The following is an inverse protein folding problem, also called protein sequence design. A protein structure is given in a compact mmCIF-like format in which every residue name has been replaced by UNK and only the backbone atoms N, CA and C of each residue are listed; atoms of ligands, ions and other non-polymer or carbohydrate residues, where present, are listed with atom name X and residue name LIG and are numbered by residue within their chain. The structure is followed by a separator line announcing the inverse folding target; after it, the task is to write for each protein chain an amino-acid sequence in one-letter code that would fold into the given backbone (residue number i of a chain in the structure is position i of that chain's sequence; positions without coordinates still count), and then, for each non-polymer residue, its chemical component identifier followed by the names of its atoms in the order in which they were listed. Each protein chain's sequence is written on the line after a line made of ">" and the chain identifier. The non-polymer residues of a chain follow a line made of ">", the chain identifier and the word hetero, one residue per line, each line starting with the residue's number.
data_IF_542861712593
#
_entry.id   IF_542861712593
#
_cell.length_a   1.000
_cell.length_b   1.000
_cell.length_c   1.000
_cell.angle_alpha   90.00
_cell.angle_beta   90.00
_cell.angle_gamma   90.00
#
_symmetry.space_group_name_H-M   'P 1'
#
loop_
_entity.id
_entity.type
_entity.pdbx_description
1 polymer ?
#
# COMPACT_ATOMS: atom_id res chain seq x y z
N UNK A 1 2.15 -45.01 -29.77
CA UNK A 1 2.76 -44.50 -28.25
C UNK A 1 2.90 -43.01 -28.93
N UNK A 2 2.70 -42.00 -28.24
CA UNK A 2 2.55 -40.69 -28.45
C UNK A 2 3.15 -40.12 -27.79
N UNK A 3 4.54 -39.70 -27.35
CA UNK A 3 5.25 -39.42 -26.19
C UNK A 3 5.22 -37.20 -26.22
N UNK A 4 4.18 -36.99 -25.24
CA UNK A 4 3.78 -35.63 -25.28
C UNK A 4 5.25 -35.17 -24.14
N UNK A 5 5.96 -34.35 -24.57
CA UNK A 5 6.80 -33.37 -23.82
C UNK A 5 6.32 -32.55 -22.67
N UNK A 6 6.10 -32.74 -21.93
CA UNK A 6 5.79 -31.97 -20.66
C UNK A 6 6.78 -30.58 -21.32
N UNK A 7 6.33 -29.50 -21.09
CA UNK A 7 7.03 -28.27 -21.10
C UNK A 7 6.50 -28.39 -19.62
N UNK A 8 7.81 -27.83 -19.07
CA UNK A 8 8.13 -27.19 -17.48
C UNK A 8 7.57 -25.69 -18.04
N UNK A 9 7.05 -24.61 -17.44
CA UNK A 9 7.21 -23.55 -17.81
C UNK A 9 7.91 -23.17 -16.24
N UNK A 10 9.21 -22.81 -16.83
CA UNK A 10 9.63 -21.92 -15.38
C UNK A 10 9.14 -20.26 -15.47
N UNK A 11 8.73 -20.07 -14.81
CA UNK A 11 7.65 -19.31 -14.27
C UNK A 11 8.87 -18.30 -13.54
N UNK A 12 9.77 -17.49 -14.10
CA UNK A 12 10.68 -16.66 -13.11
C UNK A 12 9.87 -16.02 -12.07
N UNK A 13 10.31 -16.18 -11.00
CA UNK A 13 9.44 -15.89 -9.64
C UNK A 13 10.15 -14.04 -9.53
N UNK A 14 9.54 -13.43 -10.50
CA UNK A 14 9.79 -11.78 -10.23
C UNK A 14 9.89 -11.72 -8.81
N UNK A 15 10.81 -11.35 -8.22
CA UNK A 15 10.93 -10.80 -6.49
C UNK A 15 10.85 -8.97 -6.33
N UNK A 16 9.47 -8.68 -6.78
CA UNK A 16 8.92 -7.81 -6.36
C UNK A 16 9.03 -7.01 -5.44
N UNK A 17 9.42 -5.44 -4.97
CA UNK A 17 9.90 -4.98 -4.14
C UNK A 17 9.62 -3.24 -4.06
N UNK A 18 8.21 -3.07 -3.38
CA UNK A 18 7.63 -1.37 -3.67
C UNK A 18 7.61 -1.31 -2.27
N UNK A 19 8.12 0.19 -2.04
CA UNK A 19 7.10 1.30 -0.62
C UNK A 19 7.05 2.26 -1.51
N UNK A 20 5.80 2.75 -0.42
CA UNK A 20 5.70 4.36 -0.25
C UNK A 20 6.88 4.91 0.84
N UNK A 21 7.52 6.14 0.25
CA UNK A 21 8.34 6.34 0.45
C UNK A 21 8.29 8.18 0.72
N UNK A 22 7.61 8.30 1.88
CA UNK A 22 7.37 9.77 2.55
C UNK A 22 8.22 10.05 4.05
N UNK A 23 8.14 11.82 4.41
CA UNK A 23 8.05 11.84 5.76
C UNK A 23 7.14 11.12 6.72
N UNK A 24 7.62 11.29 8.33
CA UNK A 24 6.13 10.40 8.37
C UNK A 24 6.50 8.58 8.39
N UNK A 25 7.69 8.14 7.40
CA UNK A 25 7.64 6.59 7.39
C UNK A 25 7.90 6.28 9.05
N UNK A 26 7.67 5.01 9.28
CA UNK A 26 8.50 4.06 10.22
C UNK A 26 9.57 3.86 9.69
N UNK A 27 10.56 3.15 9.86
CA UNK A 27 11.70 2.71 9.35
C UNK A 27 12.28 3.37 7.96
N UNK A 28 11.84 4.32 8.12
CA UNK A 28 12.44 5.56 6.89
C UNK A 28 14.20 4.85 6.68
N UNK A 29 14.81 5.10 7.50
CA UNK A 29 16.53 4.81 7.66
C UNK A 29 17.13 3.36 7.28
N UNK A 30 15.95 2.38 7.58
CA UNK A 30 15.98 1.17 8.23
C UNK A 30 15.82 0.60 9.21
N UNK A 31 16.01 -0.52 10.02
CA UNK A 31 14.97 -0.55 11.53
C UNK A 31 16.24 -0.61 12.54
N UNK A 32 17.08 -0.03 12.28
CA UNK A 32 18.10 0.57 13.55
C UNK A 32 17.98 1.96 13.61
N UNK A 33 17.22 2.30 14.94
CA UNK A 33 17.15 4.10 14.95
C UNK A 33 18.33 4.67 14.92
N UNK A 34 19.35 4.13 15.47
CA UNK A 34 21.00 4.58 15.50
C UNK A 34 21.44 5.11 14.19
N UNK A 35 21.28 4.44 13.30
CA UNK A 35 21.12 4.33 12.01
C UNK A 35 20.23 5.16 10.99
N UNK A 36 20.74 6.26 10.06
CA UNK A 36 19.81 6.55 8.83
C UNK A 36 20.67 5.89 7.73
N UNK A 37 20.05 4.82 6.95
CA UNK A 37 20.90 4.72 5.43
C UNK A 37 20.07 5.10 4.73
N UNK A 38 21.16 5.97 3.86
CA UNK A 38 19.79 6.54 2.93
C UNK A 38 20.08 5.36 1.50
N UNK A 39 19.98 4.78 1.28
CA UNK A 39 20.33 2.81 0.47
C UNK A 39 19.40 2.12 1.05
N UNK A 40 18.52 2.02 2.09
CA UNK A 40 17.81 0.61 2.60
C UNK A 40 16.81 0.46 1.70
N UNK A 41 16.73 -0.87 1.63
CA UNK A 41 15.53 -1.31 0.72
C UNK A 41 14.70 -2.03 1.84
N UNK A 42 14.85 -2.33 3.06
CA UNK A 42 13.75 -2.81 4.25
C UNK A 42 12.56 -3.18 4.10
N UNK A 43 11.89 -1.65 4.31
CA UNK A 43 10.59 -1.31 3.87
C UNK A 43 10.14 -2.45 2.37
N UNK A 44 10.34 -1.98 1.67
CA UNK A 44 10.15 -2.58 0.46
C UNK A 44 10.05 -4.37 -0.01
N UNK A 45 10.46 -4.75 1.12
CA UNK A 45 10.02 -6.52 1.22
C UNK A 45 8.66 -6.43 1.41
N UNK A 46 8.39 -7.92 0.93
CA UNK A 46 6.73 -8.48 0.83
C UNK A 46 6.75 -8.68 2.06
N UNK A 47 4.98 -9.05 2.37
CA UNK A 47 4.53 -9.84 3.48
C UNK A 47 4.34 -11.50 3.29
N UNK A 48 4.04 -11.99 3.53
CA UNK A 48 4.18 -13.54 2.80
C UNK A 48 4.35 -14.33 4.10
N UNK A 49 3.12 -15.40 4.62
CA UNK A 49 3.67 -16.54 5.30
C UNK A 49 4.18 -16.27 6.73
N UNK A 50 3.73 -15.33 7.16
CA UNK A 50 4.12 -14.47 8.50
C UNK A 50 2.86 -14.21 9.33
N UNK A 51 3.30 -14.54 10.58
CA UNK A 51 1.84 -14.62 11.89
C UNK A 51 1.61 -12.74 11.98
N UNK A 52 0.07 -13.14 12.52
CA UNK A 52 -0.11 -11.29 12.73
C UNK A 52 0.71 -10.62 13.18
N UNK A 53 1.25 -10.65 14.31
CA UNK A 53 2.86 -10.23 15.19
C UNK A 53 3.48 -9.57 14.00
N UNK A 54 4.02 -10.80 13.14
CA UNK A 54 5.28 -10.48 12.46
C UNK A 54 4.61 -9.54 11.19
N UNK A 55 3.88 -9.87 10.70
CA UNK A 55 3.70 -8.71 9.15
C UNK A 55 2.94 -7.39 9.62
N UNK A 56 2.15 -6.97 10.94
CA UNK A 56 1.79 -5.85 11.68
C UNK A 56 2.59 -4.90 11.56
N UNK A 57 2.66 -3.67 10.88
CA UNK A 57 3.64 -2.69 10.61
C UNK A 57 5.13 -3.14 10.33
N UNK A 58 5.29 -4.23 9.94
CA UNK A 58 6.58 -5.07 9.09
C UNK A 58 7.48 -5.31 11.01
N UNK A 59 6.99 -6.10 11.85
CA UNK A 59 7.32 -6.27 13.19
C UNK A 59 8.41 -7.72 13.05
N UNK A 60 8.55 -8.00 11.77
CA UNK A 60 9.31 -9.33 11.16
C UNK A 60 10.74 -8.59 11.50
N UNK A 61 10.28 -7.25 10.96
CA UNK A 61 12.18 -6.76 10.42
C UNK A 61 12.26 -5.43 11.17
N UNK A 62 11.15 -5.34 12.23
CA UNK A 62 11.82 -4.17 13.55
C UNK A 62 11.11 -2.36 12.77
N UNK A 63 10.34 -3.09 11.82
CA UNK A 63 9.45 -1.47 11.30
C UNK A 63 8.78 -0.48 12.08
N UNK A 64 8.04 -1.59 13.29
CA UNK A 64 7.20 -0.43 14.02
C UNK A 64 7.73 0.04 15.41
N UNK A 65 8.92 -0.55 15.33
CA UNK A 65 9.84 0.23 16.64
C UNK A 65 10.95 1.17 16.30
N UNK A 66 10.30 2.09 14.74
CA UNK A 66 11.59 2.96 14.72
C UNK A 66 10.78 4.15 14.02
N UNK A 67 10.35 5.05 15.18
CA UNK A 67 8.94 6.19 14.21
C UNK A 67 9.98 6.98 13.51
N UNK A 68 9.20 8.00 12.82
CA UNK A 68 9.80 8.86 11.93
C UNK A 68 10.88 9.75 12.90
N UNK A 69 11.58 10.63 12.31
CA UNK A 69 12.17 11.32 13.55
C UNK A 69 10.98 13.04 13.64
N UNK A 70 11.62 13.15 14.99
CA UNK A 70 10.85 14.88 15.63
C UNK A 70 10.31 15.83 14.65
N UNK A 71 9.09 16.11 13.88
CA UNK A 71 8.54 16.72 12.87
C UNK A 71 8.21 16.21 11.98
N UNK A 72 9.12 14.84 11.03
CA UNK A 72 8.59 14.32 10.30
C UNK A 72 7.19 14.02 10.23
N UNK A 73 6.05 14.16 9.67
CA UNK A 73 4.98 13.83 9.64
C UNK A 73 3.98 13.67 8.42
N UNK A 74 3.61 13.21 7.74
CA UNK A 74 2.54 13.23 6.44
C UNK A 74 1.27 13.68 6.59
N UNK A 75 1.75 14.99 6.05
CA UNK A 75 0.31 15.86 5.98
C UNK A 75 -0.88 15.38 5.31
N UNK A 76 -2.04 15.23 5.57
CA UNK A 76 -2.79 15.27 5.07
C UNK A 76 -4.05 15.82 4.93
N UNK A 77 -4.06 16.97 4.19
CA UNK A 77 -4.84 18.34 3.36
C UNK A 77 -6.24 17.64 2.96
N UNK A 78 -6.95 17.64 3.88
CA UNK A 78 -8.45 17.60 3.98
C UNK A 78 -9.31 18.34 2.83
N UNK A 79 -9.59 17.19 2.01
CA UNK A 79 -10.46 17.66 0.60
C UNK A 79 -9.30 18.19 -0.23
N UNK A 80 -7.69 17.52 0.24
CA UNK A 80 -6.99 17.60 -1.04
C UNK A 80 -6.24 16.68 -1.65
N UNK A 81 -5.06 16.67 -1.41
CA UNK A 81 -4.09 15.30 -2.48
C UNK A 81 -2.78 15.62 -1.81
N UNK A 82 -2.67 14.45 -1.35
CA UNK A 82 -0.68 14.46 -1.13
C UNK A 82 -0.11 13.55 -1.94
N UNK A 83 1.43 13.43 -2.32
CA UNK A 83 1.95 12.68 -3.19
C UNK A 83 3.36 12.10 -2.60
N UNK A 84 3.62 11.15 -2.98
CA UNK A 84 4.23 9.84 -2.23
C UNK A 84 5.59 9.34 -2.89
N UNK A 85 6.28 9.32 -2.62
CA UNK A 85 7.72 8.41 -3.78
C UNK A 85 7.17 6.80 -3.44
N UNK A 86 6.99 6.24 -4.57
CA UNK A 86 6.77 4.62 -4.99
C UNK A 86 8.01 3.66 -5.44
N UNK A 87 8.76 3.42 -4.44
CA UNK A 87 10.49 3.11 -5.09
C UNK A 87 10.96 1.95 -4.31
N UNK A 88 11.79 1.01 -5.42
CA UNK A 88 12.68 0.01 -4.88
C UNK A 88 13.30 -0.22 -4.00
N UNK A 89 13.50 1.27 -3.71
CA UNK A 89 14.85 1.75 -2.60
C UNK A 89 14.88 2.97 -2.17
N UNK A 90 15.12 3.07 -1.12
CA UNK A 90 14.82 5.06 -0.57
C UNK A 90 16.13 5.64 -1.21
N UNK A 91 17.35 5.03 -1.84
CA UNK A 91 18.13 5.49 -2.90
C UNK A 91 17.53 6.76 -4.20
N UNK A 92 16.22 5.47 -4.68
CA UNK A 92 15.74 6.13 -5.60
C UNK A 92 14.51 7.16 -5.37
N UNK A 93 14.64 7.90 -4.17
CA UNK A 93 13.68 8.86 -4.03
C UNK A 93 14.22 9.96 -3.69
N UNK A 94 13.72 11.11 -4.27
CA UNK A 94 14.52 12.83 -3.20
C UNK A 94 14.66 12.61 -1.79
N UNK A 95 14.13 11.77 -1.03
CA UNK A 95 14.83 11.39 0.47
C UNK A 95 16.09 10.97 0.60
N UNK A 96 16.58 10.63 0.28
CA UNK A 96 18.08 10.31 -0.14
C UNK A 96 18.88 10.56 -1.36
N UNK A 97 20.47 11.29 -1.16
CA UNK A 97 20.87 11.90 -1.96
C UNK A 97 21.45 12.78 -2.88
N UNK A 98 19.88 14.27 -2.78
CA UNK A 98 19.43 14.73 -3.20
C UNK A 98 18.75 14.03 -4.47
N UNK A 99 18.15 13.06 -4.71
CA UNK A 99 17.46 12.68 -5.60
C UNK A 99 18.16 12.67 -6.78
N UNK A 100 19.62 12.25 -6.75
CA UNK A 100 20.46 11.73 -7.85
C UNK A 100 20.12 10.18 -8.47
N UNK A 101 19.35 9.22 -8.17
CA UNK A 101 19.46 8.53 -8.55
C UNK A 101 17.53 7.91 -8.96
N UNK A 102 17.21 9.26 -8.83
CA UNK A 102 15.31 9.71 -9.23
C UNK A 102 15.07 9.19 -10.80
N UNK A 103 14.44 8.51 -10.91
CA UNK A 103 13.70 8.90 -12.55
C UNK A 103 12.25 8.93 -12.49
N UNK A 104 11.52 9.15 -13.12
CA UNK A 104 9.62 8.71 -13.41
C UNK A 104 9.75 7.32 -12.90
N UNK A 105 10.12 6.27 -12.95
CA UNK A 105 9.97 5.03 -12.44
C UNK A 105 10.22 4.32 -11.22
N UNK A 106 9.63 3.78 -10.47
CA UNK A 106 10.06 3.18 -9.18
C UNK A 106 11.38 2.78 -8.92
N UNK A 107 12.15 1.93 -10.23
CA UNK A 107 13.24 1.45 -9.75
C UNK A 107 14.73 2.55 -10.39
N UNK A 108 14.69 3.92 -10.46
CA UNK A 108 15.32 4.81 -11.03
C UNK A 108 15.71 4.46 -12.12
N UNK A 109 15.37 3.87 -13.19
CA UNK A 109 16.06 4.02 -14.60
C UNK A 109 14.51 4.34 -15.58
N UNK A 110 14.88 4.34 -16.78
CA UNK A 110 14.25 5.32 -17.44
C UNK A 110 13.48 3.73 -18.28
N UNK A 111 12.07 3.82 -18.37
CA UNK A 111 11.24 3.09 -19.51
C UNK A 111 10.42 3.72 -20.29
N UNK A 112 9.96 3.18 -21.19
CA UNK A 112 9.30 3.73 -22.54
C UNK A 112 7.52 4.37 -21.34
N UNK A 113 6.54 4.52 -21.72
CA UNK A 113 5.15 5.13 -20.88
C UNK A 113 4.14 4.03 -21.36
N UNK A 114 4.48 3.17 -22.36
CA UNK A 114 4.14 1.86 -22.77
C UNK A 114 4.81 0.70 -22.03
N UNK A 115 5.60 0.64 -21.32
CA UNK A 115 6.19 -0.70 -20.65
C UNK A 115 5.55 -1.12 -20.64
N UNK A 116 5.44 -2.73 -20.92
CA UNK A 116 4.87 -4.04 -21.03
C UNK A 116 5.74 -4.86 -20.88
N UNK A 117 5.24 -6.09 -20.45
CA UNK A 117 6.46 -7.55 -19.85
C UNK A 117 6.34 -8.08 -21.59
N UNK A 118 7.10 -9.65 -22.13
CA UNK A 118 7.14 -9.08 -23.23
C UNK A 118 5.89 -10.70 -24.03
N UNK A 119 5.83 -10.47 -25.26
CA UNK A 119 4.68 -11.49 -25.80
C UNK A 119 3.75 -10.64 -26.06
N UNK A 120 2.75 -11.15 -26.80
CA UNK A 120 0.97 -10.86 -26.86
C UNK A 120 0.12 -11.79 -26.95
N UNK A 121 -0.49 -11.99 -25.93
CA UNK A 121 -0.99 -10.94 -24.52
C UNK A 121 0.55 -11.07 -24.30
N UNK A 122 0.88 -9.27 -22.98
CA UNK A 122 1.75 -9.23 -22.62
C UNK A 122 1.90 -10.12 -21.55
N UNK A 123 3.08 -10.85 -20.93
CA UNK A 123 3.82 -11.79 -19.92
C UNK A 123 3.84 -10.39 -18.79
N UNK A 124 4.65 -11.19 -17.35
CA UNK A 124 4.23 -10.05 -16.47
C UNK A 124 5.78 -9.28 -16.89
N UNK A 125 5.92 -8.02 -16.37
CA UNK A 125 7.41 -7.54 -16.51
C UNK A 125 8.66 -8.20 -15.76
N UNK A 126 9.97 -8.25 -16.25
CA UNK A 126 10.90 -9.18 -15.49
C UNK A 126 12.08 -8.44 -14.96
N UNK A 127 12.15 -7.49 -15.71
CA UNK A 127 13.56 -6.58 -15.73
C UNK A 127 13.39 -6.08 -14.45
N UNK A 128 12.89 -6.41 -13.61
CA UNK A 128 13.14 -5.03 -12.29
C UNK A 128 11.69 -4.47 -12.16
N UNK A 129 10.62 -5.11 -12.52
CA UNK A 129 9.60 -4.44 -13.22
C UNK A 129 8.84 -5.09 -11.65
N UNK A 130 9.32 -5.00 -10.38
CA UNK A 130 8.86 -5.11 -9.29
C UNK A 130 7.54 -4.21 -8.63
N UNK A 131 6.36 -3.69 -9.74
CA UNK A 131 5.01 -2.99 -9.74
C UNK A 131 3.90 -4.65 -9.76
N UNK A 132 4.20 -5.46 -10.31
CA UNK A 132 3.98 -7.13 -10.25
C UNK A 132 2.65 -6.92 -11.45
N UNK A 133 3.30 -6.54 -12.26
CA UNK A 133 2.13 -6.15 -13.78
C UNK A 133 2.61 -6.54 -14.87
N UNK A 134 1.41 -6.89 -15.61
CA UNK A 134 2.25 -6.75 -17.54
C UNK A 134 2.06 -5.80 -18.05
N UNK A 135 1.71 -4.98 -17.48
CA UNK A 135 1.42 -3.05 -18.39
C UNK A 135 0.36 -2.40 -17.14
N UNK A 136 0.61 -0.26 -17.60
CA UNK A 136 -0.27 0.23 -16.02
C UNK A 136 -1.65 -0.41 -15.86
N UNK A 137 -2.85 -1.11 -16.88
CA UNK A 137 -3.43 -1.07 -16.57
C UNK A 137 -4.07 -2.21 -15.98
N UNK A 138 -2.96 -3.44 -15.68
CA UNK A 138 -2.94 -4.28 -15.24
C UNK A 138 -2.32 -4.40 -13.59
N UNK A 139 -1.88 -2.90 -13.26
CA UNK A 139 -1.26 -2.41 -11.70
C UNK A 139 -2.46 -2.61 -11.10
N UNK A 140 -2.10 -3.22 -9.76
CA UNK A 140 -3.55 -3.63 -8.93
C UNK A 140 -4.11 -2.54 -8.12
N UNK A 141 -3.33 -1.09 -7.98
CA UNK A 141 -4.09 -0.30 -7.44
C UNK A 141 -3.36 -0.46 -5.57
N UNK A 142 -3.36 0.91 -5.31
CA UNK A 142 -2.43 1.23 -3.49
C UNK A 142 -3.79 1.99 -3.22
N UNK A 143 -3.48 1.53 -1.80
CA UNK A 143 -4.35 2.38 -0.96
C UNK A 143 -3.62 2.95 0.17
N UNK A 144 -4.09 3.69 0.84
CA UNK A 144 -4.17 4.54 2.41
C UNK A 144 -4.92 4.46 3.50
N UNK A 145 -4.97 3.37 4.85
CA UNK A 145 -5.70 3.80 5.41
C UNK A 145 -5.41 4.54 6.82
N UNK A 146 -6.03 4.67 7.68
CA UNK A 146 -5.40 6.20 9.10
C UNK A 146 -6.46 5.40 10.34
N UNK A 147 -5.87 5.49 11.35
CA UNK A 147 -6.01 5.49 12.52
C UNK A 147 -5.82 6.20 13.11
N UNK A 148 -7.25 7.00 14.31
CA UNK A 148 -6.82 8.07 15.21
C UNK A 148 -6.67 7.64 16.38
N UNK A 149 -5.25 6.84 17.05
CA UNK A 149 -4.51 6.68 17.50
C UNK A 149 -3.35 6.96 17.71
N UNK A 150 -2.86 7.78 18.58
CA UNK A 150 -1.73 8.51 18.97
C UNK A 150 -0.43 7.43 19.32
N UNK A 151 -0.53 6.30 19.60
CA UNK A 151 -0.38 5.38 20.29
C UNK A 151 -0.55 4.28 19.06
N UNK A 152 1.03 3.52 18.03
CA UNK A 152 0.75 2.55 17.68
C UNK A 152 0.31 1.13 17.68
N UNK A 153 1.06 0.86 19.13
CA UNK A 153 0.47 -0.24 19.90
C UNK A 153 -1.09 -0.23 20.13
N UNK A 154 -1.89 0.93 19.97
CA UNK A 154 -3.62 0.59 19.64
C UNK A 154 -4.11 0.83 18.39
N UNK A 155 -3.32 0.71 17.34
CA UNK A 155 -3.70 0.39 16.13
C UNK A 155 -3.76 -0.99 15.77
N UNK A 156 -5.49 -1.24 15.25
CA UNK A 156 -6.14 -2.26 14.80
C UNK A 156 -6.41 -2.40 13.80
N UNK A 157 -7.09 -3.62 13.21
CA UNK A 157 -7.73 -3.96 11.84
C UNK A 157 -8.78 -2.99 12.04
N UNK A 158 -9.67 -3.51 12.74
CA UNK A 158 -10.92 -2.56 13.31
C UNK A 158 -10.67 -0.43 13.46
N UNK A 159 -9.66 -0.06 13.40
CA UNK A 159 -9.60 1.28 13.55
C UNK A 159 -8.51 1.51 12.80
N UNK A 160 -8.05 0.83 11.75
CA UNK A 160 -7.11 1.09 10.38
C UNK A 160 -8.30 1.49 9.78
N UNK A 161 -8.67 2.23 9.19
CA UNK A 161 -9.75 2.62 7.97
C UNK A 161 -8.91 2.96 6.58
N UNK A 162 -9.68 2.21 5.44
CA UNK A 162 -8.92 2.43 4.62
C UNK A 162 -9.62 3.51 3.70
N UNK A 163 -9.23 4.90 3.14
CA UNK A 163 -9.43 6.08 3.29
C UNK A 163 -9.04 6.77 1.65
N UNK A 164 -8.14 6.29 1.07
CA UNK A 164 -7.68 6.26 -0.43
C UNK A 164 -7.04 5.25 -1.24
N UNK A 165 -7.68 5.28 -2.13
CA UNK A 165 -7.43 4.14 -3.13
C UNK A 165 -6.95 4.77 -4.81
N UNK A 166 -5.50 4.72 -4.75
CA UNK A 166 -5.28 5.06 -6.61
C UNK A 166 -4.92 3.86 -7.54
N UNK A 167 -6.12 3.33 -8.46
CA UNK A 167 -5.66 2.95 -9.25
C UNK A 167 -4.33 2.41 -10.03
N UNK A 168 -4.43 1.39 -10.91
CA UNK A 168 -3.46 1.11 -11.64
C UNK A 168 -2.00 1.40 -11.15
N UNK A 169 -1.72 1.43 -9.74
CA UNK A 169 -0.74 1.73 -9.00
C UNK A 169 0.16 0.29 -8.56
N UNK A 170 1.08 0.47 -8.00
CA UNK A 170 2.20 1.08 -8.28
C UNK A 170 2.30 0.60 -9.64
N UNK A 171 2.54 2.55 -10.50
CA UNK A 171 3.54 2.49 -11.88
C UNK A 171 4.48 3.36 -12.07
N UNK A 172 4.00 4.70 -11.46
CA UNK A 172 5.40 5.96 -12.03
C UNK A 172 5.53 6.04 -10.14
N UNK A 173 6.98 6.76 -9.84
CA UNK A 173 7.50 6.94 -8.68
C UNK A 173 6.72 7.65 -8.22
N UNK A 174 6.35 8.90 -8.83
CA UNK A 174 5.32 10.10 -8.10
C UNK A 174 4.00 9.26 -7.83
N UNK A 175 3.31 9.22 -7.04
CA UNK A 175 1.77 9.15 -6.93
C UNK A 175 1.05 10.06 -5.70
N UNK A 176 0.24 10.43 -6.18
CA UNK A 176 -1.21 11.47 -5.78
C UNK A 176 -1.90 10.46 -4.89
N UNK A 177 -2.59 10.89 -4.69
CA UNK A 177 -3.65 10.59 -3.22
C UNK A 177 -4.42 11.23 -3.08
N UNK A 178 -5.92 11.10 -3.21
CA UNK A 178 -7.00 12.13 -2.38
C UNK A 178 -7.03 11.97 -1.19
N UNK A 179 -7.49 13.17 -0.66
CA UNK A 179 -7.94 13.07 0.80
C UNK A 179 -9.13 12.89 0.68
N UNK A 180 -10.40 12.62 1.86
CA UNK A 180 -11.79 12.97 1.95
C UNK A 180 -11.61 14.42 2.63
N UNK A 181 -12.35 15.15 2.15
CA UNK A 181 -12.68 16.49 2.99
C UNK A 181 -13.12 16.52 4.10
N UNK A 182 -14.06 15.27 4.77
CA UNK A 182 -14.51 15.28 5.82
C UNK A 182 -13.78 13.73 7.27
N UNK A 183 -13.04 14.11 6.78
CA UNK A 183 -11.65 13.44 7.95
C UNK A 183 -11.49 14.67 8.75
N UNK A 184 -11.58 14.15 9.94
CA UNK A 184 -11.76 14.76 11.21
C UNK A 184 -10.16 14.92 11.09
N UNK A 185 -9.83 16.51 12.10
CA UNK A 185 -8.54 16.04 13.16
C UNK A 185 -8.08 15.19 13.74
N UNK A 186 -6.46 14.74 13.01
CA UNK A 186 -5.86 13.75 14.23
C UNK A 186 -6.29 14.48 16.29
N UNK A 187 -5.76 13.25 17.06
CA UNK A 187 -5.90 13.63 18.43
C UNK A 187 -4.54 14.26 18.68
N UNK A 188 -4.34 14.84 19.54
CA UNK A 188 -2.93 15.41 20.43
C UNK A 188 -1.88 14.16 20.05
N UNK A 189 -1.00 14.58 19.31
CA UNK A 189 0.17 13.90 19.24
C UNK A 189 0.28 12.36 17.94
N UNK A 190 -0.99 13.11 16.63
CA UNK A 190 -1.17 12.62 15.61
C UNK A 190 -2.20 11.32 15.82
N UNK A 191 -2.13 10.65 13.98
CA UNK A 191 -2.57 9.33 14.02
C UNK A 191 -1.70 8.64 13.47
N UNK A 192 -1.77 7.74 13.28
CA UNK A 192 -0.59 6.62 12.77
C UNK A 192 -1.87 6.53 10.63
N UNK A 193 -0.87 6.47 9.95
CA UNK A 193 -1.46 5.69 8.61
C UNK A 193 -0.75 4.45 7.94
N UNK A 194 -1.55 3.82 7.38
CA UNK A 194 -0.27 2.70 6.57
C UNK A 194 -1.00 2.72 4.70
N UNK A 195 0.37 3.10 4.11
CA UNK A 195 0.42 2.40 2.95
C UNK A 195 0.23 0.88 2.52
N UNK A 196 -0.49 0.53 1.64
CA UNK A 196 -0.90 -0.73 1.61
C UNK A 196 -0.98 -1.37 -0.05
N UNK A 197 -0.60 -2.37 -0.50
CA UNK A 197 -0.79 -2.87 -1.29
C UNK A 197 -0.80 -4.73 -1.53
N UNK A 198 -1.85 -5.22 -2.05
CA UNK A 198 -1.90 -6.24 -3.04
C UNK A 198 -1.97 -6.55 -4.61
N UNK A 199 -0.60 -7.66 -4.86
CA UNK A 199 -0.58 -7.10 -6.31
C UNK A 199 -1.43 -8.03 -6.63
N UNK A 200 -1.74 -8.13 -8.60
CA UNK A 200 -2.74 -9.13 -9.09
C UNK A 200 -1.55 -9.34 -9.96
N UNK A 201 -1.84 -11.01 -10.48
CA UNK A 201 -1.85 -11.56 -11.87
C UNK A 201 -0.01 -11.66 -11.65
N UNK A 202 1.16 -10.92 -10.95
CA UNK A 202 1.92 -11.26 -11.23
C UNK A 202 2.94 -11.66 -10.41
N UNK A 203 3.93 -12.44 -10.05
CA UNK A 203 5.21 -12.67 -9.22
C UNK A 203 3.89 -13.51 -7.96
N UNK A 204 4.50 -13.58 -6.79
CA UNK A 204 4.16 -14.36 -5.63
C UNK A 204 2.91 -13.55 -4.82
N UNK A 205 1.85 -14.11 -4.58
CA UNK A 205 0.67 -13.94 -3.86
C UNK A 205 1.01 -13.26 -2.73
N UNK A 206 1.36 -11.92 -2.17
CA UNK A 206 1.69 -11.48 -1.24
C UNK A 206 1.04 -10.21 -0.85
N UNK A 207 1.38 -9.18 0.26
CA UNK A 207 1.18 -7.99 0.71
C UNK A 207 2.34 -7.39 1.20
N UNK A 208 1.76 -5.97 1.06
CA UNK A 208 2.64 -5.02 1.62
C UNK A 208 1.82 -3.69 2.25
N UNK A 209 2.56 -3.39 3.53
CA UNK A 209 2.26 -2.50 4.28
C UNK A 209 3.79 -1.56 4.80
N UNK A 210 3.74 -0.33 4.86
CA UNK A 210 4.00 0.24 5.64
C UNK A 210 3.60 1.71 6.35
N UNK A 211 4.20 1.73 7.73
CA UNK A 211 3.43 2.94 8.45
C UNK A 211 4.00 3.91 8.56
N UNK A 212 3.19 5.00 9.16
CA UNK A 212 3.32 6.60 9.05
C UNK A 212 2.90 6.82 10.17
N UNK A 213 3.59 8.05 11.02
CA UNK A 213 3.07 9.04 11.47
C UNK A 213 2.24 9.99 10.38
N UNK A 214 0.90 9.95 10.76
CA UNK A 214 0.39 11.46 9.99
C UNK A 214 -0.61 12.16 10.55
N UNK A 215 -1.11 12.97 10.01
CA UNK A 215 -1.67 14.26 10.80
C UNK A 215 -2.78 15.14 9.31
N UNK A 216 -4.12 15.10 9.84
CA UNK A 216 -4.88 15.65 9.04
C UNK A 216 -4.85 17.26 9.21
N UNK A 217 -4.69 17.84 8.13
CA UNK A 217 -4.69 19.02 8.52
C UNK A 217 -5.68 20.41 7.52
N UNK A 218 -5.76 21.25 7.79
CA UNK A 218 -7.01 22.50 7.06
C UNK A 218 -8.69 21.19 7.52
N UNK A 219 -8.93 20.72 7.66
CA UNK A 219 -10.35 20.11 8.31
C UNK A 219 -11.20 20.76 9.65
N UNK A 220 -12.44 20.60 9.35
CA UNK A 220 -12.94 21.26 10.03
C UNK A 220 -14.63 20.40 10.75
N UNK A 221 -14.08 18.96 10.21
CA UNK A 221 -14.79 18.31 10.59
C UNK A 221 -14.82 17.58 11.89
N UNK A 222 -16.22 17.78 12.58
CA UNK A 222 -16.31 16.82 13.98
C UNK A 222 -17.14 15.65 13.74
N UNK A 223 -16.86 14.63 12.42
CA UNK A 223 -17.20 13.66 12.17
C UNK A 223 -16.37 12.39 12.81
N UNK A 224 -16.78 11.10 13.28
CA UNK A 224 -15.74 10.33 14.09
C UNK A 224 -15.98 9.49 12.41
N UNK A 225 -14.69 8.27 12.63
CA UNK A 225 -14.63 7.30 11.33
C UNK A 225 -15.81 6.40 12.08
N UNK A 226 -15.99 5.32 11.49
CA UNK A 226 -17.03 4.11 11.79
C UNK A 226 -16.11 3.07 12.09
N UNK A 227 -15.85 1.88 12.26
CA UNK A 227 -14.99 0.90 12.84
C UNK A 227 -15.29 0.15 11.47
N UNK A 228 -13.83 -0.46 11.07
CA UNK A 228 -13.69 -0.64 9.48
C UNK A 228 -14.09 -2.25 9.54
N UNK A 229 -14.68 -2.75 8.71
CA UNK A 229 -15.33 -4.05 8.57
C UNK A 229 -14.40 -4.54 7.51
N UNK A 230 -14.70 -6.10 7.18
CA UNK A 230 -14.14 -6.90 6.60
C UNK A 230 -14.23 -6.55 5.43
N UNK A 231 -13.67 -6.49 4.32
CA UNK A 231 -14.34 -6.17 2.50
C UNK A 231 -14.71 -7.59 2.60
N UNK A 232 -15.42 -7.97 1.70
CA UNK A 232 -15.88 -8.77 0.79
C UNK A 232 -16.58 -9.11 -0.68
N UNK A 233 -15.55 -9.72 -1.60
CA UNK A 233 -15.59 -9.72 -2.67
C UNK A 233 -16.94 -9.75 -3.72
N UNK A 234 -17.06 -8.32 -4.24
CA UNK A 234 -18.43 -8.15 -4.74
C UNK A 234 -18.49 -8.50 -6.72
N UNK A 235 -17.29 -8.26 -6.92
CA UNK A 235 -16.61 -8.32 -8.17
C UNK A 235 -17.84 -7.39 -8.68
N UNK A 236 -18.23 -7.62 -9.74
CA UNK A 236 -19.26 -6.19 -11.03
C UNK A 236 -20.37 -5.55 -10.21
N UNK A 237 -21.09 -6.55 -8.96
CA UNK A 237 -22.73 -6.20 -8.43
C UNK A 237 -21.75 -5.29 -7.34
N UNK A 238 -21.98 -4.19 -7.09
CA UNK A 238 -21.75 -3.07 -5.75
C UNK A 238 -22.65 -3.20 -5.12
N UNK A 239 -23.43 -3.80 -5.29
CA UNK A 239 -24.85 -4.28 -3.97
C UNK A 239 -24.47 -4.64 -2.96
N UNK A 240 -23.58 -5.59 -3.34
CA UNK A 240 -22.84 -6.71 -2.27
C UNK A 240 -21.67 -6.63 -1.89
N UNK A 241 -20.85 -5.26 -2.12
CA UNK A 241 -20.21 -5.01 -1.39
C UNK A 241 -20.26 -4.59 -0.11
N UNK A 242 -19.66 -4.28 1.00
CA UNK A 242 -19.61 -3.81 2.31
C UNK A 242 -19.37 -2.12 2.28
N UNK A 243 -20.27 -2.15 2.22
CA UNK A 243 -20.69 -0.77 2.95
C UNK A 243 -20.25 0.57 4.06
N UNK A 244 -19.55 1.75 4.02
CA UNK A 244 -19.03 2.02 5.10
C UNK A 244 -17.56 1.88 4.81
N UNK A 245 -17.02 2.16 6.02
CA UNK A 245 -15.61 2.23 6.55
C UNK A 245 -14.98 0.86 6.33
N UNK A 246 -13.53 0.21 6.06
CA UNK A 246 -13.61 -0.53 5.18
C UNK A 246 -11.97 -1.21 5.74
N UNK A 247 -11.39 -2.42 6.16
CA UNK A 247 -10.17 -3.05 6.77
C UNK A 247 -9.09 -2.94 5.67
N UNK A 248 -8.24 -3.08 6.07
CA UNK A 248 -7.29 -3.27 4.75
C UNK A 248 -7.10 -4.60 4.43
N UNK A 249 -6.67 -5.04 3.28
CA UNK A 249 -6.63 -6.34 3.01
C UNK A 249 -5.64 -6.97 3.36
N UNK A 250 -5.73 -7.93 4.40
CA UNK A 250 -4.70 -9.01 4.84
C UNK A 250 -4.80 -10.53 4.47
N UNK A 251 -3.50 -10.64 3.58
CA UNK A 251 -3.98 -11.77 2.07
C UNK A 251 -2.74 -12.86 2.46
N UNK A 252 -2.77 -13.92 2.43
CA UNK A 252 -1.43 -14.95 1.97
C UNK A 252 -0.61 -15.11 3.34
N UNK A 253 -1.01 -14.70 4.52
CA UNK A 253 -0.61 -14.94 5.66
C UNK A 253 -0.74 -16.37 6.49
N UNK A 254 0.54 -16.43 7.60
CA UNK A 254 0.27 -17.53 8.09
C UNK A 254 -0.70 -17.78 9.33
N UNK A 255 -0.99 -16.44 10.03
CA UNK A 255 -2.36 -16.13 10.57
C UNK A 255 -2.85 -14.21 10.39
N UNK A 256 -4.00 -13.93 10.86
CA UNK A 256 -4.49 -12.84 10.62
C UNK A 256 -4.95 -12.12 9.65
N UNK A 257 -5.57 -13.28 8.20
CA UNK A 257 -6.06 -13.11 7.10
C UNK A 257 -7.19 -12.89 7.58
N UNK A 258 -7.76 -11.94 6.59
CA UNK A 258 -9.18 -11.28 6.81
C UNK A 258 -10.22 -11.78 5.19
N UNK A 259 -9.12 -12.09 4.48
CA UNK A 259 -9.88 -12.03 2.69
C UNK A 259 -8.75 -13.52 2.47
N UNK A 260 -9.35 -14.02 0.96
CA UNK A 260 -9.15 -14.60 0.66
C UNK A 260 -9.24 -14.84 -1.09
N UNK A 261 -8.67 -15.62 -1.87
CA UNK A 261 -8.49 -15.55 -2.90
C UNK A 261 -10.28 -15.88 -4.23
N UNK A 262 -10.61 -14.98 -4.44
CA UNK A 262 -11.90 -15.09 -5.07
C UNK A 262 -11.61 -16.19 -6.45
N UNK A 263 -13.01 -17.17 -6.65
CA UNK A 263 -12.75 -18.27 -7.68
C UNK A 263 -12.27 -17.53 -8.99
N UNK A 264 -12.39 -16.55 -9.43
CA UNK A 264 -12.74 -16.06 -10.99
C UNK A 264 -12.04 -14.32 -10.56
N UNK A 265 -11.32 -14.13 -9.57
CA UNK A 265 -10.60 -12.74 -9.43
C UNK A 265 -9.21 -12.88 -8.52
N UNK A 266 -8.74 -11.51 -8.53
CA UNK A 266 -7.77 -11.31 -7.53
C UNK A 266 -7.81 -10.36 -6.02
N UNK A 267 -7.45 -10.87 -5.19
CA UNK A 267 -7.16 -9.61 -3.86
C UNK A 267 -6.76 -8.17 -4.22
N UNK A 268 -7.35 -7.36 -4.61
CA UNK A 268 -6.53 -5.98 -4.68
C UNK A 268 -7.53 -4.88 -4.48
N UNK A 269 -6.82 -3.62 -4.14
CA UNK A 269 -7.49 -2.23 -3.79
C UNK A 269 -8.37 -1.81 -5.24
N UNK A 270 -9.96 -2.13 -5.28
CA UNK A 270 -10.42 -1.51 -6.47
C UNK A 270 -11.62 -2.43 -6.35
N UNK A 271 -12.77 -1.89 -7.45
CA UNK A 271 -14.03 -2.12 -7.18
C UNK A 271 -14.62 -3.33 -7.03
N UNK A 272 -13.97 -4.75 -7.40
CA UNK A 272 -14.63 -5.98 -7.00
C UNK A 272 -14.47 -5.89 -5.44
N UNK A 273 -13.83 -5.32 -4.70
CA UNK A 273 -13.86 -5.12 -3.26
C UNK A 273 -14.40 -4.27 -2.56
N UNK A 274 -15.05 -3.52 -3.51
CA UNK A 274 -16.24 -1.88 -2.83
C UNK A 274 -14.96 -1.11 -2.50
N UNK A 275 -14.27 -1.09 -2.99
CA UNK A 275 -13.31 0.05 -3.07
C UNK A 275 -13.10 0.49 -4.12
N UNK A 276 -13.84 2.11 -4.32
CA UNK A 276 -13.73 2.60 -5.28
C UNK A 276 -12.21 3.33 -5.99
N UNK A 277 -12.20 4.04 -7.03
CA UNK A 277 -11.07 4.93 -7.08
C UNK A 277 -11.61 6.49 -6.44
N UNK A 278 -10.58 6.92 -5.82
CA UNK A 278 -11.04 8.09 -5.16
C UNK A 278 -11.58 8.50 -3.69
N UNK A 279 -11.40 9.66 -3.18
CA UNK A 279 -11.42 9.34 -1.51
C UNK A 279 -13.26 9.08 -1.30
N UNK A 280 -13.37 8.65 -0.67
CA UNK A 280 -15.05 8.11 -0.05
C UNK A 280 -15.14 7.47 1.72
N UNK A 281 -14.12 8.04 2.35
CA UNK A 281 -14.77 7.80 3.95
C UNK A 281 -16.15 7.69 4.29
N UNK A 282 -16.97 7.39 4.43
CA UNK A 282 -17.90 7.30 5.50
C UNK A 282 -17.89 7.57 6.92
N UNK A 283 -17.64 8.55 7.05
CA UNK A 283 -17.43 9.55 8.42
C UNK A 283 -18.76 9.92 8.86
N UNK A 284 -19.09 9.20 9.71
CA UNK A 284 -20.99 9.08 10.47
C UNK A 284 -20.55 10.65 11.87
N UNK A 285 -21.75 11.63 11.51
CA UNK A 285 -22.13 12.76 12.46
C UNK A 285 -21.68 11.56 13.68
N UNK A 286 -20.71 12.22 14.85
CA UNK A 286 -21.06 11.88 16.96
C UNK A 286 -22.62 11.81 16.96
N UNK A 287 -23.01 10.60 17.41
CA UNK A 287 -24.30 10.47 18.16
C UNK A 287 -24.24 11.64 19.56
N UNK A 288 -24.88 12.76 19.67
CA UNK A 288 -24.58 13.31 21.29
C UNK A 288 -25.50 12.68 22.18
#
# INVERSE_FOLDING_TARGET
>A
MIVIPALLALSSVAHAHVAAWAYGMYCLGGPDPSVDDPNTNTAVNPLYNLTQTDWWFQHDRGCDAVPPADGQILELPAGGNFTVELAHNRAQTTLSYNGQYTSEWPDGKQHPEDWSGPGNPPDCIQDDGAMHTNNQSMAAGTAWAISYQSDLSKVTMENLVVFSVTPNTPWHRLTTYEVPADLPPCPEGGCHCAWLWVPKGCGQPNMYMQGFKCNVTGSTSTKTLAPAQVPVYCGDDSSKCVQGAKQMLAFNQQSGNNVEMPPNDFVYYGEGWGFKPVSWVQCTTAAG
#
